data_IF_132712427825
#
_entry.id   IF_132712427825
#
_cell.length_a   1.000
_cell.length_b   1.000
_cell.length_c   1.000
_cell.angle_alpha   90.00
_cell.angle_beta   90.00
_cell.angle_gamma   90.00
#
_symmetry.space_group_name_H-M   'P 1'
#
loop_
_entity.id
_entity.type
_entity.pdbx_description
1 polymer ?
#
# COMPACT_ATOMS: atom_id res chain seq x y z
N UNK A 1 23.57 2.45 -28.11
CA UNK A 1 23.07 2.52 -26.68
C UNK A 1 22.17 3.00 -26.25
N UNK A 2 21.08 2.05 -25.08
CA UNK A 2 19.88 2.62 -24.69
C UNK A 2 18.29 2.84 -25.39
N UNK A 3 18.02 2.08 -26.63
CA UNK A 3 16.37 2.51 -26.97
C UNK A 3 15.88 1.14 -26.06
N UNK A 4 16.19 0.25 -25.47
CA UNK A 4 15.76 -0.50 -24.64
C UNK A 4 14.64 -0.18 -23.57
N UNK A 5 15.91 0.15 -22.68
CA UNK A 5 16.00 1.15 -21.14
C UNK A 5 14.10 1.88 -20.97
N UNK A 6 14.44 2.70 -22.00
CA UNK A 6 13.61 3.82 -22.09
C UNK A 6 12.18 3.57 -22.51
N UNK A 7 11.66 2.49 -23.57
CA UNK A 7 10.91 1.76 -23.29
C UNK A 7 9.78 1.08 -22.00
N UNK A 8 10.83 0.45 -21.21
CA UNK A 8 10.38 -0.32 -20.00
C UNK A 8 9.95 0.81 -19.06
N UNK A 9 10.77 2.31 -18.94
CA UNK A 9 9.97 3.15 -18.28
C UNK A 9 8.64 3.26 -18.22
N UNK A 10 8.61 3.36 -19.70
CA UNK A 10 7.33 4.13 -20.16
C UNK A 10 6.39 3.03 -20.03
N UNK A 11 6.43 1.90 -20.39
CA UNK A 11 5.30 0.65 -19.89
C UNK A 11 5.25 0.30 -18.04
N UNK A 12 6.32 0.67 -17.61
CA UNK A 12 6.05 0.73 -16.02
C UNK A 12 4.89 1.63 -15.34
N UNK A 13 5.56 2.77 -16.21
CA UNK A 13 4.28 4.33 -15.33
C UNK A 13 3.05 4.00 -16.29
N UNK A 14 2.86 3.34 -17.28
CA UNK A 14 1.58 3.02 -18.31
C UNK A 14 1.22 2.56 -16.79
N UNK A 15 1.58 0.59 -16.58
CA UNK A 15 1.28 -0.29 -16.02
C UNK A 15 0.46 0.88 -14.58
N UNK A 16 1.46 1.19 -13.57
CA UNK A 16 1.74 2.01 -12.08
C UNK A 16 0.20 3.05 -12.58
N UNK A 17 -0.43 3.62 -13.86
CA UNK A 17 -1.30 4.34 -14.28
C UNK A 17 -2.94 3.85 -14.51
N UNK A 18 -2.25 2.30 -14.57
CA UNK A 18 -4.05 1.71 -14.96
C UNK A 18 -3.96 1.31 -14.15
N UNK A 19 -3.01 0.70 -13.32
CA UNK A 19 -3.47 0.11 -11.85
C UNK A 19 -3.88 1.19 -10.81
N UNK A 20 -3.13 2.05 -10.94
CA UNK A 20 -4.35 3.44 -9.85
C UNK A 20 -5.60 3.85 -10.33
N UNK A 21 -5.80 3.81 -11.74
CA UNK A 21 -7.07 3.68 -12.22
C UNK A 21 -8.33 2.63 -11.65
N UNK A 22 -7.65 1.52 -11.92
CA UNK A 22 -8.52 0.40 -11.73
C UNK A 22 -8.42 -0.28 -10.31
N UNK A 23 -7.92 0.02 -9.19
CA UNK A 23 -7.86 -0.39 -8.14
C UNK A 23 -9.01 -0.19 -7.38
N UNK A 24 -9.55 -0.65 -7.02
CA UNK A 24 -10.85 -0.72 -5.81
C UNK A 24 -10.83 0.11 -4.85
N UNK A 25 -10.91 1.84 -4.78
CA UNK A 25 -10.44 2.82 -3.66
C UNK A 25 -11.36 2.13 -2.72
N UNK A 26 -12.54 1.71 -2.75
CA UNK A 26 -13.44 1.68 -1.63
C UNK A 26 -13.19 0.26 -0.53
N UNK A 27 -12.12 -0.36 -0.96
CA UNK A 27 -10.95 -1.33 -0.10
C UNK A 27 -9.66 -0.70 0.42
N UNK A 28 -9.58 0.54 -0.14
CA UNK A 28 -8.37 1.53 0.14
C UNK A 28 -8.87 2.77 1.21
N UNK A 29 -10.01 2.91 0.80
CA UNK A 29 -10.10 4.07 1.76
C UNK A 29 -12.04 4.20 1.87
N UNK A 30 -11.80 4.26 3.43
CA UNK A 30 -11.74 4.14 4.67
C UNK A 30 -10.51 2.58 4.89
N UNK A 31 -10.11 2.10 5.20
CA UNK A 31 -9.32 1.08 5.43
C UNK A 31 -10.25 0.24 5.68
N UNK A 32 -10.34 -1.03 4.88
CA UNK A 32 -11.62 -1.97 4.89
C UNK A 32 -11.00 -3.16 6.01
N UNK A 33 -9.91 -3.33 6.36
CA UNK A 33 -8.79 -4.43 7.44
C UNK A 33 -8.78 -3.12 8.50
N UNK A 34 -10.07 -2.86 9.40
CA UNK A 34 -9.48 -2.25 10.84
C UNK A 34 -9.37 -3.07 11.87
N UNK A 35 -9.03 -4.39 11.90
CA UNK A 35 -8.89 -5.45 12.80
C UNK A 35 -6.86 -4.65 13.43
N UNK A 36 -6.49 -4.56 13.82
CA UNK A 36 -4.73 -4.38 14.25
C UNK A 36 -4.04 -5.36 14.22
N UNK A 37 -4.49 -6.68 14.76
CA UNK A 37 -3.77 -8.27 14.61
C UNK A 37 -3.56 -8.37 13.14
N UNK A 38 -4.98 -8.42 12.20
CA UNK A 38 -4.70 -8.96 11.17
C UNK A 38 -3.72 -8.21 10.26
N UNK A 39 -3.76 -6.57 10.61
CA UNK A 39 -3.10 -5.35 10.07
C UNK A 39 -1.13 -6.00 10.32
N UNK A 40 -1.40 -6.41 11.77
CA UNK A 40 0.19 -6.53 12.12
C UNK A 40 0.56 -8.29 11.18
N UNK A 41 0.02 -8.89 11.44
CA UNK A 41 -0.18 -10.51 10.41
C UNK A 41 0.39 -9.79 8.86
N UNK A 42 -0.30 -9.35 8.41
CA UNK A 42 0.14 -8.25 6.90
C UNK A 42 1.18 -7.98 6.72
N UNK A 43 1.28 -6.92 8.02
CA UNK A 43 2.72 -6.58 7.90
C UNK A 43 3.78 -7.11 8.02
N UNK A 44 4.05 -8.26 9.18
CA UNK A 44 5.11 -9.09 9.56
C UNK A 44 5.09 -9.88 8.19
N UNK A 45 3.99 -10.22 7.08
CA UNK A 45 4.24 -10.69 5.96
C UNK A 45 5.05 -10.17 5.07
N UNK A 46 4.80 -9.18 4.88
CA UNK A 46 5.65 -7.97 3.64
C UNK A 46 6.74 -7.30 4.24
N UNK A 47 6.93 -7.30 5.50
CA UNK A 47 8.32 -6.93 5.65
C UNK A 47 9.02 -7.95 6.42
N UNK A 48 10.46 -8.34 5.91
CA UNK A 48 11.06 -9.23 6.22
C UNK A 48 11.97 -9.45 7.49
N UNK A 49 11.86 -7.78 7.90
CA UNK A 49 12.33 -7.51 9.65
C UNK A 49 11.27 -6.30 9.76
N UNK A 50 10.85 -6.88 11.22
CA UNK A 50 9.89 -6.19 12.19
C UNK A 50 10.29 -4.59 12.00
N UNK A 51 9.46 -4.17 11.60
CA UNK A 51 9.74 -2.07 12.35
C UNK A 51 9.59 -2.04 13.86
N UNK A 52 10.58 -1.42 14.22
CA UNK A 52 10.14 -0.75 15.30
C UNK A 52 8.90 -0.15 15.57
N UNK A 53 8.47 1.09 14.39
CA UNK A 53 6.95 1.71 14.69
C UNK A 53 6.84 1.26 12.89
N UNK A 54 5.34 1.52 12.93
CA UNK A 54 4.88 1.86 11.78
C UNK A 54 3.43 3.26 11.54
N UNK A 55 3.79 3.73 10.31
CA UNK A 55 3.28 5.06 9.83
C UNK A 55 1.85 4.44 9.12
N UNK A 56 0.76 5.56 8.93
CA UNK A 56 -0.25 5.36 7.77
C UNK A 56 0.15 5.03 6.81
N UNK A 57 0.74 5.22 6.01
CA UNK A 57 1.66 4.70 4.79
C UNK A 57 1.97 3.56 4.93
N UNK A 58 2.40 2.72 5.75
CA UNK A 58 3.17 1.56 5.90
C UNK A 58 1.55 0.38 5.42
N UNK A 59 0.37 1.07 6.46
CA UNK A 59 -0.72 -0.06 6.17
C UNK A 59 -1.11 0.47 4.89
N UNK A 60 -1.86 1.61 4.44
CA UNK A 60 -2.08 1.52 3.02
C UNK A 60 -1.43 0.59 1.98
N UNK A 61 0.22 0.62 2.21
CA UNK A 61 0.57 0.17 1.46
C UNK A 61 0.56 -1.63 1.01
N UNK A 62 0.24 -2.23 2.41
CA UNK A 62 0.07 -3.08 2.62
C UNK A 62 -1.17 -3.78 2.39
N UNK A 63 -2.29 -2.67 2.11
CA UNK A 63 -3.87 -2.54 1.80
C UNK A 63 -3.92 -2.74 0.56
N UNK A 64 -2.89 -1.98 -0.08
CA UNK A 64 -3.13 -2.05 -1.79
C UNK A 64 -2.23 -2.92 -2.29
N UNK A 65 -1.46 -3.31 -1.78
CA UNK A 65 -0.66 -4.76 -1.88
C UNK A 65 -1.36 -5.87 -1.85
N UNK A 66 -2.64 -6.17 -1.15
CA UNK A 66 -3.42 -7.36 -0.81
C UNK A 66 -4.58 -6.97 -2.16
N UNK A 67 -5.02 -5.97 -2.29
CA UNK A 67 -5.82 -5.82 -3.21
C UNK A 67 -5.20 -6.15 -4.79
N UNK A 68 -4.04 -5.29 -4.80
CA UNK A 68 -3.40 -5.27 -6.36
C UNK A 68 -3.36 -6.98 -6.57
N UNK A 69 -2.84 -7.85 -5.26
CA UNK A 69 -2.65 -9.46 -5.96
C UNK A 69 -3.91 -10.19 -6.00
N UNK A 70 -4.46 -9.67 -4.85
CA UNK A 70 -5.84 -10.52 -5.21
C UNK A 70 -7.04 -10.30 -6.22
N UNK A 71 -7.10 -8.96 -6.49
CA UNK A 71 -8.01 -8.15 -7.71
C UNK A 71 -7.27 -7.86 -9.35
N UNK A 72 -6.28 -7.83 -8.97
CA UNK A 72 -5.30 -7.33 -9.93
C UNK A 72 -4.57 -8.29 -10.75
N UNK A 73 -4.01 -9.34 -9.91
CA UNK A 73 -3.08 -10.39 -10.17
C UNK A 73 -1.69 -9.29 -10.35
N UNK A 74 -0.99 -8.49 -9.87
CA UNK A 74 -0.07 -7.39 -9.80
C UNK A 74 0.28 -7.77 -8.88
N UNK A 75 1.47 -8.38 -8.94
CA UNK A 75 2.83 -8.78 -7.82
C UNK A 75 4.56 -8.08 -7.71
N UNK A 76 4.26 -7.38 -8.92
CA UNK A 76 5.73 -6.25 -8.57
C UNK A 76 5.38 -5.27 -7.58
N UNK A 77 6.28 -5.10 -6.64
CA UNK A 77 6.29 -4.09 -5.06
C UNK A 77 7.09 -2.78 -5.60
N UNK A 78 7.30 -2.79 -6.83
CA UNK A 78 7.95 -1.68 -7.26
C UNK A 78 6.87 -0.72 -7.57
N UNK A 79 5.58 -1.54 -8.31
CA UNK A 79 4.63 -0.82 -9.37
C UNK A 79 3.23 -0.31 -7.64
N UNK A 80 3.12 -1.19 -7.08
CA UNK A 80 2.51 -1.42 -6.33
C UNK A 80 3.27 -0.64 -5.12
N UNK A 81 4.50 -0.10 -4.76
CA UNK A 81 4.48 1.14 -3.94
C UNK A 81 4.56 2.42 -4.76
N UNK A 82 4.15 2.38 -5.97
CA UNK A 82 4.43 3.87 -6.72
C UNK A 82 2.52 4.05 -6.30
N UNK A 83 1.64 2.71 -6.69
CA UNK A 83 0.29 2.97 -6.88
C UNK A 83 -0.27 3.82 -5.39
N UNK A 84 0.40 2.73 -4.77
CA UNK A 84 -0.18 3.20 -2.60
C UNK A 84 0.41 4.63 -2.69
N UNK A 85 1.80 5.42 -3.02
CA UNK A 85 2.26 6.62 -2.79
C UNK A 85 0.75 7.67 -4.01
N UNK A 86 0.70 7.16 -4.88
CA UNK A 86 -0.27 7.80 -5.71
C UNK A 86 -1.65 7.79 -4.96
N UNK A 87 -2.37 6.75 -4.13
CA UNK A 87 -3.04 6.62 -3.75
C UNK A 87 -2.90 7.70 -2.03
N UNK A 88 -2.40 7.72 -1.77
CA UNK A 88 -1.56 8.12 -0.31
C UNK A 88 -1.35 9.79 -0.58
N UNK A 89 -0.77 10.32 -1.55
CA UNK A 89 -1.09 11.45 -1.91
C UNK A 89 -2.54 12.26 -2.37
N UNK A 90 -3.29 11.39 -2.87
CA UNK A 90 -4.72 11.88 -3.43
C UNK A 90 -6.08 11.99 -2.35
N UNK A 91 -5.57 10.91 -1.03
CA UNK A 91 -6.69 10.65 -0.18
C UNK A 91 -6.36 11.92 0.51
N UNK A 92 -7.94 11.87 1.02
CA UNK A 92 -8.10 13.12 1.94
C UNK A 92 -7.52 13.53 3.25
N UNK A 93 -7.60 14.51 4.42
CA UNK A 93 -6.63 14.40 6.07
C UNK A 93 -7.51 13.31 6.29
N UNK A 94 -9.08 13.23 6.22
CA UNK A 94 -9.54 12.31 7.38
C UNK A 94 -9.15 10.94 6.98
N UNK A 95 -9.27 10.42 5.58
CA UNK A 95 -8.95 9.14 5.32
C UNK A 95 -6.90 8.64 5.57
N UNK A 96 -6.43 9.62 5.76
CA UNK A 96 -4.79 9.94 6.32
C UNK A 96 -4.64 9.56 7.80
N UNK A 97 -6.05 10.39 8.80
CA UNK A 97 -5.85 10.25 9.56
C UNK A 97 -6.46 8.64 10.06
N UNK A 98 -7.36 8.09 9.67
CA UNK A 98 -7.62 6.50 10.16
C UNK A 98 -6.54 5.54 9.88
N UNK A 99 -5.47 5.68 9.02
CA UNK A 99 -4.93 4.87 8.32
C UNK A 99 -3.67 5.27 9.85
N UNK A 100 -3.76 6.33 10.22
CA UNK A 100 -2.75 6.95 11.71
C UNK A 100 -3.19 6.47 12.72
N UNK A 101 -4.63 6.34 12.76
CA UNK A 101 -5.06 5.61 14.24
C UNK A 101 -4.82 4.58 14.29
N UNK A 102 -5.07 3.60 13.07
CA UNK A 102 -4.96 2.47 13.09
C UNK A 102 -3.10 1.60 12.78
N UNK A 103 -2.60 2.59 12.57
CA UNK A 103 -1.19 2.56 12.88
C UNK A 103 -0.83 2.71 14.08
N UNK A 104 -1.03 3.62 15.20
CA UNK A 104 -0.85 3.64 16.70
C UNK A 104 -1.24 2.46 17.23
N UNK A 105 -2.58 1.85 16.65
CA UNK A 105 -2.88 0.80 17.53
C UNK A 105 -2.09 -0.82 17.50
N UNK A 106 -1.78 -0.50 15.93
CA UNK A 106 -0.76 -1.40 16.03
C UNK A 106 0.52 -1.60 16.43
N UNK A 107 1.06 -0.29 16.63
CA UNK A 107 2.45 -0.08 17.08
C UNK A 107 1.99 -0.21 18.89
N UNK A 108 0.72 -0.30 19.63
CA UNK A 108 0.61 -0.53 20.51
C UNK A 108 0.90 -2.05 20.96
N UNK A 109 0.09 -3.11 19.80
CA UNK A 109 0.14 -4.31 19.62
C UNK A 109 1.70 -4.59 19.35
N UNK A 110 2.72 -4.20 19.31
CA UNK A 110 4.22 -4.03 19.36
C UNK A 110 5.05 -3.82 20.74
N UNK A 111 4.50 -2.69 21.52
CA UNK A 111 5.11 -2.66 22.89
C UNK A 111 4.60 -3.66 24.19
N UNK A 112 3.70 -4.75 23.70
CA UNK A 112 3.39 -5.28 24.40
C UNK A 112 4.15 -6.40 24.13
#
# INVERSE_FOLDING_TARGET
MNRTTHNDRRARIAEINNLAANINRARIFPPHILNPNIILSLLRRNYQRPRRKYHGYNLIYVVTKEEARINNSVTDDIIIRNVANVLWREGTRNQKEQYTSLANAVNDLIKR
#
